data_IF_814549435411
#
_entry.id   IF_814549435411
#
_cell.length_a   1.000
_cell.length_b   1.000
_cell.length_c   1.000
_cell.angle_alpha   90.00
_cell.angle_beta   90.00
_cell.angle_gamma   90.00
#
_symmetry.space_group_name_H-M   'P 1'
#
loop_
_entity.id
_entity.type
_entity.pdbx_description
1 polymer ?
#
# COMPACT_ATOMS: atom_id res chain seq x y z
N UNK A 1 -6.94 -14.95 -6.90
CA UNK A 1 -5.83 -13.58 -6.92
C UNK A 1 -6.00 -12.90 -5.46
N UNK A 2 -4.64 -13.11 -5.05
CA UNK A 2 -4.11 -12.20 -3.84
C UNK A 2 -3.21 -10.76 -4.53
N UNK A 3 -3.21 -9.65 -4.31
CA UNK A 3 -2.29 -8.50 -5.60
C UNK A 3 -2.10 -7.71 -4.73
N UNK A 4 -0.91 -7.30 -4.46
CA UNK A 4 -0.66 -5.72 -3.48
C UNK A 4 0.15 -5.10 -4.80
N UNK A 5 -0.05 -3.96 -4.29
CA UNK A 5 0.62 -2.72 -5.15
C UNK A 5 1.30 -1.33 -4.90
N UNK A 6 2.49 -1.22 -4.39
CA UNK A 6 2.96 -0.53 -3.40
C UNK A 6 3.15 0.62 -4.14
N UNK A 7 2.44 1.76 -4.12
CA UNK A 7 2.32 2.58 -5.06
C UNK A 7 1.44 4.04 -3.79
N UNK A 8 0.52 4.01 -2.91
CA UNK A 8 -0.12 4.42 -2.41
C UNK A 8 -0.33 5.80 -2.74
N UNK A 9 -0.26 6.40 -2.05
CA UNK A 9 -0.48 8.10 -2.45
C UNK A 9 0.80 8.89 -3.02
N UNK A 10 1.81 7.81 -3.60
CA UNK A 10 2.89 8.74 -4.59
C UNK A 10 2.27 9.46 -5.97
N UNK A 11 3.09 10.01 -6.51
CA UNK A 11 2.45 10.67 -7.51
C UNK A 11 4.21 10.75 -8.93
N UNK A 12 3.90 11.05 -9.67
CA UNK A 12 4.92 11.43 -10.81
C UNK A 12 4.98 12.40 -10.92
N UNK A 13 6.12 13.39 -11.16
CA UNK A 13 6.48 14.74 -11.30
C UNK A 13 6.31 14.91 -12.55
N UNK A 14 6.62 15.72 -13.54
CA UNK A 14 6.89 16.61 -14.51
C UNK A 14 8.13 16.00 -15.04
N UNK A 15 9.05 16.00 -14.23
CA UNK A 15 10.59 15.32 -15.15
C UNK A 15 10.52 13.97 -14.78
N UNK A 16 8.89 13.25 -14.37
CA UNK A 16 9.34 11.66 -14.42
C UNK A 16 9.69 11.42 -12.55
N UNK A 17 10.03 11.95 -11.98
CA UNK A 17 10.25 11.46 -10.91
C UNK A 17 9.50 11.03 -10.19
N UNK A 18 9.67 9.86 -8.91
CA UNK A 18 8.52 9.38 -8.46
C UNK A 18 8.42 10.44 -6.94
N UNK A 19 7.33 10.72 -6.40
CA UNK A 19 7.20 11.48 -5.18
C UNK A 19 7.04 10.73 -4.44
N UNK A 20 6.83 10.47 -3.01
CA UNK A 20 5.63 9.74 -2.65
C UNK A 20 5.81 10.69 -0.65
N UNK A 21 4.45 10.53 -0.28
CA UNK A 21 4.35 11.37 0.64
C UNK A 21 4.60 11.50 2.18
N UNK A 22 5.79 10.19 2.18
CA UNK A 22 6.69 10.38 3.21
C UNK A 22 7.79 10.06 2.81
N UNK A 23 8.55 11.03 1.66
CA UNK A 23 9.99 11.31 0.90
C UNK A 23 10.26 10.09 0.33
N UNK A 24 11.86 10.35 0.26
CA UNK A 24 12.75 9.33 -0.53
C UNK A 24 12.59 7.99 0.40
N UNK A 25 12.68 7.65 1.05
CA UNK A 25 12.77 6.30 1.81
C UNK A 25 11.67 5.23 1.49
N UNK A 26 10.05 6.28 1.62
CA UNK A 26 9.33 5.12 1.07
C UNK A 26 9.35 5.59 -0.42
N UNK A 27 9.38 6.40 -1.17
CA UNK A 27 9.41 5.66 -2.64
C UNK A 27 10.75 4.87 -2.85
N UNK A 28 11.67 4.30 -2.45
CA UNK A 28 13.02 3.62 -2.55
C UNK A 28 12.50 2.36 -2.06
N UNK A 29 11.64 2.40 -1.20
CA UNK A 29 10.81 0.75 -0.06
C UNK A 29 9.89 0.09 -1.40
N UNK A 30 9.18 1.44 -1.80
CA UNK A 30 7.49 1.20 -2.64
C UNK A 30 8.36 0.57 -3.49
N UNK A 31 9.86 0.98 -4.14
CA UNK A 31 10.51 0.49 -5.98
C UNK A 31 10.90 -1.12 -5.45
N UNK A 32 11.68 -1.26 -4.13
CA UNK A 32 11.89 -2.41 -3.50
C UNK A 32 11.17 -3.49 -3.50
N UNK A 33 9.50 -3.48 -2.91
CA UNK A 33 8.64 -4.33 -2.99
C UNK A 33 8.00 -4.56 -4.07
N UNK A 34 7.92 -3.44 -5.40
CA UNK A 34 7.86 -3.55 -6.32
C UNK A 34 8.65 -4.71 -7.02
N UNK A 35 9.75 -4.32 -6.82
CA UNK A 35 11.02 -5.57 -7.70
C UNK A 35 10.47 -6.48 -6.98
N UNK A 36 10.38 -6.94 -5.66
CA UNK A 36 10.31 -8.20 -4.79
C UNK A 36 9.00 -9.00 -5.71
N UNK A 37 8.10 -8.65 -5.78
CA UNK A 37 6.66 -9.04 -6.33
C UNK A 37 6.54 -9.45 -7.46
N UNK A 38 7.54 -8.51 -8.17
CA UNK A 38 7.95 -9.04 -9.57
C UNK A 38 8.21 -10.32 -10.20
N UNK A 39 9.55 -10.33 -8.88
CA UNK A 39 11.06 -11.61 -9.03
C UNK A 39 10.18 -12.52 -8.17
N UNK A 40 9.50 -12.34 -7.30
CA UNK A 40 8.81 -13.36 -6.77
C UNK A 40 7.66 -13.97 -6.72
N UNK A 41 7.14 -14.65 -8.19
CA UNK A 41 5.71 -14.52 -8.30
C UNK A 41 4.63 -14.90 -7.47
N UNK A 42 5.52 -16.45 -6.82
CA UNK A 42 4.76 -16.99 -5.71
C UNK A 42 4.53 -15.77 -4.67
N UNK A 43 3.19 -15.97 -4.35
CA UNK A 43 2.06 -15.30 -3.34
C UNK A 43 2.99 -15.07 -2.26
N UNK A 44 3.06 -16.69 -1.67
CA UNK A 44 3.92 -16.58 -0.20
C UNK A 44 4.95 -16.22 -0.08
N UNK A 45 5.74 -16.32 -1.04
CA UNK A 45 7.22 -15.70 -0.88
C UNK A 45 7.17 -14.21 -0.74
N UNK A 46 6.76 -13.26 -2.21
CA UNK A 46 6.40 -11.84 -1.81
C UNK A 46 6.11 -11.10 -0.33
N UNK A 47 4.99 -12.07 0.03
CA UNK A 47 4.10 -11.40 0.85
C UNK A 47 4.88 -11.85 1.82
N UNK A 48 5.94 -12.81 2.30
CA UNK A 48 6.74 -12.81 3.52
C UNK A 48 7.76 -11.45 3.34
N UNK A 49 8.25 -11.45 2.45
CA UNK A 49 9.32 -10.25 2.21
C UNK A 49 8.57 -8.94 2.46
N UNK A 50 7.59 -8.71 1.49
CA UNK A 50 7.17 -7.15 1.69
C UNK A 50 6.37 -6.92 3.60
N UNK A 51 5.92 -8.52 4.52
CA UNK A 51 5.63 -8.28 5.70
C UNK A 51 6.86 -8.06 6.52
N UNK A 52 8.07 -8.54 6.65
CA UNK A 52 8.70 -8.15 6.96
C UNK A 52 9.76 -6.81 6.84
N UNK A 53 9.62 -6.38 6.01
CA UNK A 53 9.72 -4.93 5.33
C UNK A 53 9.37 -4.24 6.33
N UNK A 54 7.84 -4.43 5.78
CA UNK A 54 6.89 -3.59 6.58
C UNK A 54 7.23 -3.52 8.43
N UNK A 55 7.16 -5.06 8.85
CA UNK A 55 7.48 -4.96 10.36
C UNK A 55 8.73 -3.86 10.57
N UNK A 56 9.51 -4.23 9.94
CA UNK A 56 11.20 -3.11 9.85
C UNK A 56 10.67 -1.49 10.62
N UNK A 57 9.70 -1.10 8.79
CA UNK A 57 9.37 0.20 9.31
C UNK A 57 8.36 0.68 9.88
N UNK A 58 7.62 -0.10 10.41
CA UNK A 58 6.82 0.10 11.73
C UNK A 58 7.62 0.66 13.36
N UNK A 59 8.66 -0.59 12.97
CA UNK A 59 9.51 -0.38 14.35
C UNK A 59 10.92 0.31 13.85
N UNK A 60 10.40 1.80 13.11
CA UNK A 60 11.59 2.50 12.39
C UNK A 60 12.61 2.28 12.55
N UNK A 61 13.15 1.08 11.75
CA UNK A 61 13.81 0.19 11.73
C UNK A 61 13.77 -0.02 10.06
N UNK A 62 13.65 1.05 9.02
CA UNK A 62 13.58 0.38 7.55
C UNK A 62 14.88 0.63 7.24
N UNK A 63 15.87 1.00 7.40
CA UNK A 63 17.41 0.65 6.59
C UNK A 63 17.85 -0.26 7.07
N UNK A 64 16.72 -1.04 7.42
CA UNK A 64 17.45 -2.96 7.74
C UNK A 64 16.82 -3.57 7.15
N UNK A 65 16.20 -3.44 5.87
CA UNK A 65 15.23 -4.14 4.60
C UNK A 65 15.90 -4.97 3.73
N UNK A 66 17.57 -4.82 4.09
CA UNK A 66 17.99 -5.69 3.29
C UNK A 66 18.22 -7.07 4.11
N UNK A 67 18.24 -7.38 5.60
CA UNK A 67 17.93 -8.40 6.04
C UNK A 67 16.67 -9.32 6.40
N UNK A 68 15.56 -8.55 5.51
CA UNK A 68 14.33 -9.04 5.00
C UNK A 68 15.05 -10.32 4.26
N UNK A 69 15.61 -9.87 3.11
CA UNK A 69 15.79 -11.51 2.52
C UNK A 69 16.25 -12.74 3.23
N UNK A 70 17.55 -12.53 3.93
CA UNK A 70 18.24 -13.56 4.56
C UNK A 70 17.02 -13.99 5.56
N UNK A 71 15.98 -13.34 6.28
CA UNK A 71 15.12 -13.23 7.29
C UNK A 71 14.05 -14.63 6.87
N UNK A 72 13.23 -13.82 5.46
CA UNK A 72 12.40 -14.69 4.64
C UNK A 72 13.19 -16.39 3.56
N UNK A 73 14.62 -16.34 3.95
CA UNK A 73 15.04 -17.02 2.92
C UNK A 73 14.90 -16.71 1.30
N UNK A 74 15.09 -15.44 1.08
CA UNK A 74 14.72 -15.03 -0.34
C UNK A 74 16.27 -14.62 -0.74
N UNK A 75 16.76 -14.94 -2.27
CA UNK A 75 17.78 -14.58 -2.77
C UNK A 75 17.75 -13.09 -3.07
N UNK A 76 18.70 -12.17 -3.05
CA UNK A 76 19.00 -11.04 -3.23
C UNK A 76 18.40 -9.76 -4.95
N UNK A 77 18.25 -11.06 -5.83
CA UNK A 77 17.85 -10.84 -6.51
C UNK A 77 17.00 -9.54 -7.10
N UNK A 78 15.69 -8.98 -6.35
CA UNK A 78 15.04 -7.60 -6.30
C UNK A 78 15.82 -6.32 -5.95
N UNK A 79 16.94 -6.47 -5.78
CA UNK A 79 18.05 -5.34 -5.81
C UNK A 79 18.59 -5.34 -7.35
N UNK A 80 18.88 -6.26 -7.93
CA UNK A 80 18.96 -5.75 -9.27
C UNK A 80 18.35 -5.56 -10.25
N UNK A 81 16.37 -5.90 -9.97
CA UNK A 81 15.51 -5.08 -10.77
C UNK A 81 15.69 -3.66 -10.06
N UNK A 82 16.13 -3.28 -8.97
CA UNK A 82 15.99 -1.89 -8.91
C UNK A 82 17.10 -0.85 -9.34
N UNK A 83 18.31 -1.57 -9.28
CA UNK A 83 19.59 -1.06 -9.75
C UNK A 83 19.58 -0.86 -11.41
N UNK A 84 19.40 -1.77 -12.05
CA UNK A 84 18.86 -1.62 -13.49
C UNK A 84 18.24 -0.88 -14.17
N UNK A 85 17.56 -0.36 -13.48
CA UNK A 85 16.08 0.62 -13.66
C UNK A 85 14.77 -0.46 -14.11
N UNK A 86 14.46 -1.70 -14.11
CA UNK A 86 13.60 -1.98 -14.35
C UNK A 86 12.83 -1.46 -13.38
N UNK A 87 12.80 -1.19 -11.92
CA UNK A 87 12.01 -0.57 -11.16
C UNK A 87 11.39 0.24 -11.09
N UNK A 88 11.91 1.07 -11.92
CA UNK A 88 10.90 2.73 -12.61
C UNK A 88 9.70 2.28 -13.51
N UNK A 89 9.78 1.10 -14.40
CA UNK A 89 8.86 0.79 -15.50
C UNK A 89 7.81 -0.30 -14.54
N UNK A 90 8.36 -1.19 -13.31
CA UNK A 90 7.50 -1.45 -12.50
C UNK A 90 6.47 -0.42 -11.91
N UNK A 91 6.84 0.58 -11.05
CA UNK A 91 6.21 2.02 -10.46
C UNK A 91 5.54 2.65 -11.18
N UNK A 92 5.66 2.71 -12.48
CA UNK A 92 4.88 3.85 -13.78
C UNK A 92 3.76 2.85 -13.62
N UNK A 93 3.81 1.39 -14.02
CA UNK A 93 2.77 0.56 -14.07
C UNK A 93 1.63 0.42 -13.17
N UNK A 94 2.15 0.55 -12.11
CA UNK A 94 1.52 0.48 -10.34
C UNK A 94 0.92 1.83 -10.34
N UNK A 95 1.37 3.18 -10.93
CA UNK A 95 0.85 4.38 -10.61
C UNK A 95 -0.65 4.40 -12.02
N UNK A 96 -0.39 3.81 -12.96
CA UNK A 96 -1.26 3.44 -13.68
C UNK A 96 -2.50 2.80 -12.76
N UNK A 97 -2.13 1.85 -12.62
CA UNK A 97 -3.50 0.57 -12.42
C UNK A 97 -4.06 1.46 -11.02
N UNK A 98 -3.35 2.16 -10.23
CA UNK A 98 -3.96 3.17 -8.95
C UNK A 98 -4.57 3.83 -9.29
N UNK A 99 -4.16 4.50 -10.77
CA UNK A 99 -5.31 5.69 -11.43
C UNK A 99 -6.66 5.32 -11.64
N UNK A 100 -6.34 3.86 -11.77
CA UNK A 100 -7.59 3.41 -12.90
C UNK A 100 -8.38 2.92 -11.42
N UNK A 101 -8.41 2.93 -10.21
CA UNK A 101 -9.05 2.59 -9.65
C UNK A 101 -10.45 3.48 -9.38
N UNK A 102 -11.71 2.46 -9.03
CA UNK A 102 -13.01 3.41 -9.46
C UNK A 102 -13.52 2.81 -8.10
N UNK A 103 -14.53 3.70 -7.47
CA UNK A 103 -13.74 5.00 -7.00
C UNK A 103 -12.53 5.29 -6.97
N UNK A 104 -11.68 6.45 -7.08
CA UNK A 104 -10.33 6.47 -7.06
C UNK A 104 -10.42 6.44 -5.09
N UNK A 105 -9.18 5.78 -4.85
CA UNK A 105 -8.61 6.16 -3.65
C UNK A 105 -8.54 6.99 -2.78
N UNK A 106 -8.84 7.61 -1.50
CA UNK A 106 -8.65 9.06 -0.78
C UNK A 106 -8.13 8.74 -0.02
N UNK A 107 -7.70 7.82 0.56
CA UNK A 107 -6.39 7.12 1.64
C UNK A 107 -5.84 5.95 1.23
N UNK A 108 -4.87 5.84 2.05
CA UNK A 108 -4.24 4.04 2.05
C UNK A 108 -4.50 3.50 3.80
N UNK A 109 -4.51 2.50 3.70
CA UNK A 109 -4.54 1.20 2.41
C UNK A 109 -6.14 0.99 1.86
N UNK A 110 -6.03 1.11 0.55
CA UNK A 110 -7.07 1.00 -0.25
C UNK A 110 -7.26 -0.66 -0.46
N UNK A 111 -8.11 -0.94 -0.01
CA UNK A 111 -8.80 -2.41 -0.06
C UNK A 111 -9.90 -2.40 -1.28
N UNK A 112 -9.23 -3.68 -2.17
CA UNK A 112 -10.88 -3.66 -2.97
C UNK A 112 -11.09 -5.36 -2.95
N UNK A 113 -12.21 -5.75 -2.99
CA UNK A 113 -12.69 -7.30 -3.36
C UNK A 113 -13.48 -7.16 -4.04
N UNK A 114 -13.34 -8.28 -4.95
CA UNK A 114 -13.44 -8.69 -6.18
C UNK A 114 -14.35 -7.53 -6.94
N UNK A 115 -13.70 -6.32 -6.78
CA UNK A 115 -13.67 -5.34 -8.39
C UNK A 115 -14.43 -4.34 -7.04
N UNK A 116 -14.93 -4.51 -5.60
CA UNK A 116 -15.45 -3.56 -4.83
C UNK A 116 -14.15 -2.83 -3.77
N UNK A 117 -14.47 -1.69 -3.76
CA UNK A 117 -13.85 -1.19 -3.18
C UNK A 117 -14.28 -0.74 -1.44
N UNK A 118 -13.76 -1.21 -0.61
CA UNK A 118 -13.94 -1.43 1.04
C UNK A 118 -14.20 -0.05 1.28
N UNK A 119 -13.56 0.85 1.07
CA UNK A 119 -13.34 2.00 2.07
C UNK A 119 -13.12 2.66 2.85
N UNK A 120 -13.83 2.75 4.32
CA UNK A 120 -13.65 3.03 5.51
C UNK A 120 -14.20 1.60 5.83
N UNK A 121 -14.40 0.65 5.44
CA UNK A 121 -14.64 -0.87 5.84
C UNK A 121 -13.41 -1.49 5.70
N UNK A 122 -12.47 -1.45 5.23
CA UNK A 122 -11.36 -1.79 4.59
C UNK A 122 -10.46 -2.71 5.73
N UNK A 123 -10.93 -2.77 6.95
CA UNK A 123 -10.98 -3.34 8.36
C UNK A 123 -11.41 -4.53 8.00
N UNK A 124 -12.43 -4.43 7.86
CA UNK A 124 -13.57 -5.71 7.57
C UNK A 124 -13.61 -6.75 6.53
N UNK A 125 -12.55 -6.41 5.48
CA UNK A 125 -11.64 -7.39 4.68
C UNK A 125 -12.33 -8.64 4.53
N UNK A 126 -11.92 -9.18 5.83
CA UNK A 126 -12.15 -10.95 6.51
C UNK A 126 -13.17 -10.89 5.55
N UNK A 127 -14.68 -10.14 6.31
CA UNK A 127 -16.03 -10.49 6.17
C UNK A 127 -16.29 -10.51 4.44
N UNK A 128 -15.57 -9.64 4.13
CA UNK A 128 -15.57 -9.47 2.35
C UNK A 128 -15.28 -10.42 1.50
N UNK A 129 -14.57 -11.26 2.20
CA UNK A 129 -13.48 -11.88 1.55
C UNK A 129 -14.34 -13.65 1.59
N UNK A 130 -15.07 -13.93 3.36
CA UNK A 130 -15.83 -14.78 3.52
C UNK A 130 -17.06 -14.82 2.93
N UNK A 131 -17.61 -14.05 2.70
CA UNK A 131 -18.94 -13.68 1.62
C UNK A 131 -18.80 -14.03 0.17
N UNK A 132 -17.51 -13.74 -0.19
CA UNK A 132 -17.06 -13.69 -1.87
C UNK A 132 -16.93 -15.17 -2.00
N UNK A 133 -16.19 -16.10 -1.10
CA UNK A 133 -15.81 -17.45 -1.30
C UNK A 133 -16.77 -18.26 -1.42
N UNK A 134 -16.50 -19.10 -2.69
CA UNK A 134 -17.38 -19.67 -3.70
C UNK A 134 -17.33 -21.33 -3.55
N UNK A 135 -15.89 -21.59 -2.73
CA UNK A 135 -15.55 -22.85 -2.53
C UNK A 135 -16.40 -23.48 -1.49
N UNK A 136 -16.30 -25.16 -2.02
CA UNK A 136 -17.03 -25.69 -0.76
C UNK A 136 -16.34 -25.86 0.68
N UNK A 137 -15.25 -25.86 0.50
CA UNK A 137 -14.77 -25.62 1.82
C UNK A 137 -14.21 -24.18 2.45
N UNK A 138 -15.22 -24.23 3.65
CA UNK A 138 -15.46 -23.23 4.56
C UNK A 138 -13.97 -23.17 5.16
N UNK A 139 -13.44 -21.86 5.05
CA UNK A 139 -12.28 -21.74 5.75
C UNK A 139 -12.52 -21.55 7.21
N UNK A 140 -12.15 -21.89 8.40
CA UNK A 140 -12.17 -21.45 9.75
C UNK A 140 -12.63 -20.27 9.73
N UNK A 141 -11.41 -19.27 9.39
CA UNK A 141 -12.05 -17.60 9.43
C UNK A 141 -13.09 -17.38 9.21
N UNK A 142 -13.84 -18.68 8.37
CA UNK A 142 -15.05 -17.48 7.78
C UNK A 142 -16.00 -18.20 8.53
N UNK A 143 -16.12 -19.37 9.62
CA UNK A 143 -16.88 -19.91 10.29
C UNK A 143 -17.75 -19.00 11.26
N UNK A 144 -16.49 -18.75 12.22
CA UNK A 144 -17.43 -17.17 12.98
C UNK A 144 -18.08 -16.34 12.54
N UNK A 145 -18.02 -15.97 11.26
CA UNK A 145 -19.17 -14.87 10.48
C UNK A 145 -20.53 -15.47 10.43
N UNK A 146 -20.74 -16.61 10.27
CA UNK A 146 -21.94 -17.05 10.34
C UNK A 146 -22.80 -17.47 11.70
N UNK A 147 -22.18 -17.11 12.57
CA UNK A 147 -23.52 -16.76 14.22
C UNK A 147 -23.15 -15.88 14.41
N UNK A 148 -23.05 -14.55 14.15
CA UNK A 148 -23.14 -12.78 14.18
C UNK A 148 -24.26 -12.57 13.30
N UNK A 149 -25.32 -12.53 13.88
CA UNK A 149 -26.85 -11.74 13.34
C UNK A 149 -26.14 -10.15 13.79
N UNK A 150 -26.04 -9.27 12.64
CA UNK A 150 -25.40 -7.93 12.36
C UNK A 150 -26.01 -6.46 13.27
N UNK A 151 -25.57 -6.36 13.99
CA UNK A 151 -26.18 -5.09 14.79
C UNK A 151 -25.86 -3.91 14.37
N UNK A 152 -26.73 -3.38 13.60
CA UNK A 152 -26.07 -2.34 12.71
C UNK A 152 -26.00 -0.77 13.37
N UNK A 153 -25.35 -0.65 14.97
CA UNK A 153 -25.55 0.01 15.92
C UNK A 153 -24.08 -0.05 16.26
N UNK A 154 -23.11 -0.57 16.13
CA UNK A 154 -21.68 -0.66 16.51
C UNK A 154 -20.82 0.28 15.57
N UNK A 155 -21.45 1.89 16.09
CA UNK A 155 -20.44 2.91 15.70
C UNK A 155 -18.51 2.71 16.19
N UNK A 156 -18.28 1.80 15.24
CA UNK A 156 -16.67 2.03 15.51
C UNK A 156 -15.99 3.34 15.50
N UNK A 157 -16.58 4.18 16.34
CA UNK A 157 -15.41 5.22 16.49
C UNK A 157 -14.18 5.05 16.74
N UNK A 158 -13.12 4.28 16.02
CA UNK A 158 -12.07 4.33 16.51
C UNK A 158 -11.65 5.01 14.90
N UNK A 159 -10.96 6.50 15.35
CA UNK A 159 -10.10 7.44 14.48
C UNK A 159 -8.33 5.91 13.79
N UNK A 160 -9.09 5.65 12.97
CA UNK A 160 -7.76 4.61 12.26
C UNK A 160 -6.94 5.66 11.61
N UNK A 161 -5.41 4.95 11.80
CA UNK A 161 -4.92 6.02 11.10
C UNK A 161 -4.59 5.29 9.88
N UNK A 162 -5.06 6.56 8.78
CA UNK A 162 -4.92 6.40 7.18
C UNK A 162 -4.00 7.78 6.85
N UNK A 163 -3.17 7.50 5.48
CA UNK A 163 -2.57 8.58 4.98
C UNK A 163 -3.52 9.06 3.97
N UNK A 164 -3.89 10.35 4.13
CA UNK A 164 -5.16 10.63 2.74
C UNK A 164 -4.11 11.32 1.88
N UNK A 165 -4.94 11.38 0.66
CA UNK A 165 -4.13 11.73 -0.64
C UNK A 165 -4.06 13.14 -0.51
N UNK A 166 -4.79 14.04 0.02
CA UNK A 166 -4.35 15.49 0.26
C UNK A 166 -3.67 16.24 0.99
N UNK A 167 -3.47 15.10 2.02
CA UNK A 167 -2.21 15.53 2.99
C UNK A 167 -0.20 15.05 2.07
N UNK A 168 -0.50 14.18 1.21
CA UNK A 168 0.45 14.31 -0.36
C UNK A 168 0.54 15.21 -0.95
N UNK A 169 -0.94 16.44 -0.94
CA UNK A 169 -0.56 17.28 -2.11
C UNK A 169 -0.18 18.30 -1.66
N UNK A 170 -0.35 18.78 -0.09
CA UNK A 170 0.00 19.94 0.70
C UNK A 170 1.77 20.04 1.13
N UNK A 171 2.17 18.98 1.03
CA UNK A 171 3.81 19.25 1.79
C UNK A 171 4.42 19.47 0.28
N UNK A 172 3.69 19.25 -1.14
CA UNK A 172 4.42 19.68 -2.28
C UNK A 172 4.38 21.74 -2.71
N UNK A 173 3.62 21.99 -1.60
CA UNK A 173 3.77 23.75 -1.98
C UNK A 173 4.56 24.51 -1.05
N UNK A 174 5.80 25.04 -1.68
CA UNK A 174 6.59 25.78 -0.84
C UNK A 174 5.98 27.04 -0.29
N UNK A 175 6.31 27.37 0.13
CA UNK A 175 5.96 28.54 1.44
C UNK A 175 6.55 29.39 0.59
N UNK A 176 5.74 30.30 -0.91
CA UNK A 176 6.01 31.44 -1.57
C UNK A 176 4.71 32.24 -1.97
N UNK A 177 3.94 32.84 -0.60
CA UNK A 177 3.19 33.62 -0.96
C UNK A 177 2.74 34.26 0.04
N UNK A 178 3.08 34.48 1.55
CA UNK A 178 2.53 35.80 2.45
C UNK A 178 3.87 36.96 2.22
N UNK A 179 3.87 37.37 1.27
CA UNK A 179 5.10 38.30 1.63
C UNK A 179 4.42 39.40 0.42
N UNK A 180 3.01 39.87 0.94
CA UNK A 180 2.65 41.28 0.10
C UNK A 180 1.48 41.51 1.16
N UNK A 181 1.41 42.33 2.23
CA UNK A 181 0.60 43.63 3.17
C UNK A 181 0.99 44.19 4.26
N UNK A 182 2.38 44.82 4.24
CA UNK A 182 1.94 45.98 5.76
C UNK A 182 3.33 46.92 5.32
N UNK A 183 3.10 48.12 4.89
CA UNK A 183 3.47 49.36 5.22
C UNK A 183 2.72 50.54 4.05
N UNK A 184 2.07 51.90 5.02
CA UNK A 184 2.73 52.71 4.44
C UNK A 184 4.26 52.83 5.10
#
# INVERSE_FOLDING_TARGET
MKRLVPWGNAWIAPDGTVVCQHGDDECFLNTIEACAITIYPDVVQHFRYVRCLENLTLEGRHNQWVNCFQMTGLGTSPIDCYTSGNGKAIDQKYAKETAQLNPPHRFVPWVVVNNQALQEDYQNFVTYICRAYKGNVIPNACRSLSTKTYDSNEKVNSFQPVCYVDEARNLSFPLVTRLSNKSP
#
